data_IF_827275300221
#
_entry.id   IF_827275300221
#
_cell.length_a   1.000
_cell.length_b   1.000
_cell.length_c   1.000
_cell.angle_alpha   90.00
_cell.angle_beta   90.00
_cell.angle_gamma   90.00
#
_symmetry.space_group_name_H-M   'P 1'
#
loop_
_entity.id
_entity.type
_entity.pdbx_description
1 polymer ?
#
# COMPACT_ATOMS: atom_id res chain seq x y z
N UNK A 1 -53.07 49.05 -20.85
CA UNK A 1 -51.73 49.30 -20.60
C UNK A 1 -51.18 50.03 -19.27
N UNK A 2 -50.12 49.53 -18.36
CA UNK A 2 -49.44 48.57 -17.84
C UNK A 2 -49.60 48.29 -16.78
N UNK A 3 -48.84 47.09 -16.49
CA UNK A 3 -48.78 46.09 -15.58
C UNK A 3 -47.37 46.14 -14.37
N UNK A 4 -48.11 46.69 -13.56
CA UNK A 4 -47.19 46.07 -12.21
C UNK A 4 -46.31 44.97 -11.62
N UNK A 5 -45.33 44.67 -12.23
CA UNK A 5 -45.19 43.08 -11.63
C UNK A 5 -44.13 43.21 -10.60
N UNK A 6 -44.94 42.39 -9.50
CA UNK A 6 -44.34 41.84 -8.13
C UNK A 6 -43.02 41.37 -8.39
N UNK A 7 -41.97 41.90 -8.06
CA UNK A 7 -40.90 40.78 -7.97
C UNK A 7 -40.39 40.26 -6.39
N UNK A 8 -41.52 39.02 -6.29
CA UNK A 8 -41.13 38.09 -5.04
C UNK A 8 -39.48 37.15 -5.21
N UNK A 9 -38.67 37.62 -4.84
CA UNK A 9 -37.33 36.69 -4.71
C UNK A 9 -37.36 35.17 -3.95
N UNK A 10 -37.65 34.22 -4.19
CA UNK A 10 -38.13 33.40 -3.88
C UNK A 10 -36.47 32.56 -3.65
N UNK A 11 -36.19 32.68 -2.19
CA UNK A 11 -34.79 31.86 -2.14
C UNK A 11 -35.29 30.69 -1.60
N UNK A 12 -35.01 29.70 -2.71
CA UNK A 12 -34.63 28.41 -2.73
C UNK A 12 -33.21 27.79 -2.20
N UNK A 13 -33.28 27.42 -0.76
CA UNK A 13 -32.41 26.69 -0.32
C UNK A 13 -31.63 25.26 -1.09
N UNK A 14 -30.91 25.49 -1.50
CA UNK A 14 -30.15 23.72 -1.80
C UNK A 14 -29.39 23.27 -0.73
N UNK A 15 -30.11 22.39 -0.32
CA UNK A 15 -29.34 21.50 1.00
C UNK A 15 -28.48 20.55 0.18
N UNK A 16 -27.13 21.15 0.55
CA UNK A 16 -26.37 19.79 -0.82
C UNK A 16 -26.26 18.74 0.91
N UNK A 17 -26.96 17.54 0.31
CA UNK A 17 -26.39 16.40 0.91
C UNK A 17 -24.43 15.81 0.77
N UNK A 18 -24.12 16.09 1.42
CA UNK A 18 -22.85 15.49 1.44
C UNK A 18 -22.81 13.95 2.05
N UNK A 19 -22.53 12.96 1.08
CA UNK A 19 -22.31 11.75 0.79
C UNK A 19 -20.90 11.52 1.29
N UNK A 20 -21.15 10.85 2.78
CA UNK A 20 -20.15 10.43 3.78
C UNK A 20 -19.01 9.40 2.60
N UNK A 21 -17.93 10.40 2.96
CA UNK A 21 -16.78 9.27 2.01
C UNK A 21 -16.67 7.97 2.79
N UNK A 22 -16.95 6.84 2.35
CA UNK A 22 -16.99 5.37 3.54
C UNK A 22 -15.31 5.50 3.56
N UNK A 23 -14.87 5.76 5.16
CA UNK A 23 -13.23 5.34 4.68
C UNK A 23 -13.34 3.77 4.55
N UNK A 24 -12.49 3.36 4.01
CA UNK A 24 -12.16 1.88 4.46
C UNK A 24 -10.92 2.08 5.44
N UNK A 25 -11.28 1.19 6.45
CA UNK A 25 -10.68 0.74 7.76
C UNK A 25 -9.42 0.18 7.42
N UNK A 26 -7.98 0.18 7.38
CA UNK A 26 -7.42 -0.61 7.28
C UNK A 26 -7.20 -0.99 8.61
N UNK A 27 -7.81 -2.10 8.95
CA UNK A 27 -7.95 -2.98 10.35
C UNK A 27 -7.18 -4.07 10.34
N UNK A 28 -5.74 -3.94 9.78
CA UNK A 28 -4.74 -4.75 10.17
C UNK A 28 -5.02 -6.53 9.90
N UNK A 29 -6.38 -6.51 9.52
CA UNK A 29 -6.67 -8.06 9.03
C UNK A 29 -5.97 -7.76 7.40
N UNK A 30 -5.95 -8.93 6.76
CA UNK A 30 -5.19 -9.60 5.37
C UNK A 30 -6.19 -9.37 4.52
N UNK A 31 -5.72 -9.01 3.75
CA UNK A 31 -6.94 -8.11 2.37
C UNK A 31 -8.53 -8.57 2.61
N UNK A 32 -9.27 -7.76 2.78
CA UNK A 32 -10.72 -7.41 2.94
C UNK A 32 -11.59 -8.40 1.98
N UNK A 33 -10.79 -8.76 1.05
CA UNK A 33 -11.85 -9.99 -0.16
C UNK A 33 -10.64 -10.35 -1.23
N UNK A 34 -10.58 -11.18 -2.02
CA UNK A 34 -10.36 -12.11 -2.75
C UNK A 34 -10.52 -12.28 -3.88
N UNK A 35 -10.49 -11.74 -5.40
CA UNK A 35 -10.94 -12.43 -6.70
C UNK A 35 -10.31 -13.19 -7.53
N UNK A 36 -10.82 -13.85 -8.54
CA UNK A 36 -10.75 -14.43 -9.62
C UNK A 36 -9.95 -13.89 -10.89
N UNK A 37 -8.31 -14.35 -10.88
CA UNK A 37 -8.18 -13.70 -12.32
C UNK A 37 -7.54 -14.73 -13.33
N UNK A 38 -7.07 -14.44 -14.50
CA UNK A 38 -6.01 -15.30 -15.41
C UNK A 38 -7.01 -16.53 -15.55
N UNK A 39 -8.56 -16.48 -15.42
CA UNK A 39 -9.42 -17.25 -16.65
C UNK A 39 -9.99 -17.15 -17.26
N UNK A 40 -10.21 -17.64 -18.47
CA UNK A 40 -10.98 -16.92 -19.37
C UNK A 40 -12.42 -16.98 -19.32
N UNK A 41 -12.94 -15.85 -19.81
CA UNK A 41 -14.18 -15.18 -19.63
C UNK A 41 -15.37 -16.42 -19.91
N UNK A 42 -15.18 -17.95 -20.80
CA UNK A 42 -16.10 -18.69 -20.77
C UNK A 42 -15.71 -19.93 -20.12
N UNK A 43 -14.66 -20.04 -18.62
CA UNK A 43 -14.30 -20.87 -18.21
C UNK A 43 -14.48 -20.80 -17.01
N UNK A 44 -14.04 -21.57 -15.57
CA UNK A 44 -14.82 -21.37 -14.50
C UNK A 44 -13.20 -21.89 -13.88
N UNK A 45 -13.01 -21.32 -12.71
CA UNK A 45 -12.26 -21.63 -11.62
C UNK A 45 -12.70 -22.86 -11.09
N UNK A 46 -11.93 -23.69 -11.06
CA UNK A 46 -12.47 -25.07 -10.29
C UNK A 46 -11.93 -25.49 -8.97
N UNK A 47 -12.92 -25.35 -7.90
CA UNK A 47 -12.73 -25.69 -7.02
C UNK A 47 -12.86 -27.13 -5.86
N UNK A 48 -11.67 -27.53 -5.43
CA UNK A 48 -11.10 -28.95 -5.25
C UNK A 48 -11.52 -29.40 -4.01
N UNK A 49 -11.53 -30.10 -3.41
CA UNK A 49 -11.52 -31.21 -2.35
C UNK A 49 -10.15 -30.65 -1.05
N UNK A 50 -9.26 -30.76 -1.67
CA UNK A 50 -7.72 -30.71 -1.24
C UNK A 50 -6.66 -29.88 -2.58
N UNK A 51 -5.72 -29.58 -1.55
CA UNK A 51 -4.80 -28.59 -2.30
C UNK A 51 -4.00 -29.17 -3.85
N UNK A 52 -4.70 -29.33 -4.48
CA UNK A 52 -3.55 -30.28 -5.75
C UNK A 52 -5.17 -30.40 -6.87
N UNK A 53 -4.51 -30.71 -8.23
CA UNK A 53 -5.07 -31.27 -8.79
C UNK A 53 -5.50 -32.55 -9.32
N UNK A 54 -4.90 -33.35 -8.02
CA UNK A 54 -5.47 -35.00 -8.04
C UNK A 54 -6.40 -34.98 -7.58
N UNK A 55 -6.79 -34.12 -6.44
CA UNK A 55 -8.34 -34.06 -5.64
C UNK A 55 -9.52 -33.88 -6.62
N UNK A 56 -10.83 -34.43 -6.03
CA UNK A 56 -12.09 -34.07 -6.71
C UNK A 56 -12.29 -32.59 -6.72
N UNK A 57 -13.26 -32.23 -8.42
CA UNK A 57 -13.66 -31.04 -8.41
C UNK A 57 -15.01 -30.98 -7.53
N UNK A 58 -14.83 -30.07 -6.37
CA UNK A 58 -16.89 -29.90 -5.31
C UNK A 58 -17.43 -28.68 -5.68
N UNK A 59 -16.77 -27.89 -6.71
CA UNK A 59 -17.21 -26.46 -6.45
C UNK A 59 -16.63 -26.04 -8.23
N UNK A 60 -17.21 -24.99 -8.41
CA UNK A 60 -16.74 -23.78 -9.40
C UNK A 60 -16.82 -22.18 -8.96
N UNK A 61 -15.96 -21.31 -9.19
CA UNK A 61 -15.89 -19.73 -9.08
C UNK A 61 -15.92 -19.61 -10.70
N UNK A 62 -17.07 -18.02 -10.91
CA UNK A 62 -16.64 -17.19 -11.88
C UNK A 62 -15.64 -16.99 -12.42
N UNK A 63 -15.32 -16.82 -13.78
CA UNK A 63 -14.03 -16.32 -14.25
C UNK A 63 -13.52 -14.73 -13.62
N UNK A 64 -14.29 -14.19 -12.42
CA UNK A 64 -14.34 -12.83 -12.53
C UNK A 64 -14.83 -12.84 -11.02
N UNK A 65 -14.81 -13.91 -10.09
CA UNK A 65 -15.70 -14.21 -8.81
C UNK A 65 -14.90 -12.86 -7.88
N UNK A 66 -15.45 -11.95 -6.90
CA UNK A 66 -15.54 -11.33 -6.29
C UNK A 66 -16.07 -11.64 -4.68
N UNK A 67 -15.02 -10.74 -4.05
CA UNK A 67 -15.58 -10.79 -2.56
C UNK A 67 -15.15 -12.17 -1.76
N UNK A 68 -14.20 -12.58 -2.02
CA UNK A 68 -13.84 -14.31 -1.89
C UNK A 68 -13.20 -14.41 -0.44
N UNK A 69 -13.66 -14.93 0.51
CA UNK A 69 -12.98 -14.22 2.03
C UNK A 69 -11.44 -16.28 1.68
N UNK A 70 -10.09 -15.79 1.97
CA UNK A 70 -9.09 -16.86 1.79
C UNK A 70 -9.03 -16.99 3.50
N UNK A 71 -9.30 -18.11 3.71
CA UNK A 71 -9.43 -19.41 4.94
C UNK A 71 -7.66 -19.47 5.09
N UNK A 72 -7.14 -20.17 4.52
CA UNK A 72 -5.59 -20.75 4.31
C UNK A 72 -5.13 -21.03 2.86
N UNK A 73 -3.91 -20.89 3.07
CA UNK A 73 -3.06 -21.67 1.67
C UNK A 73 -1.83 -22.52 2.44
N UNK A 74 -1.43 -23.49 1.41
CA UNK A 74 -0.49 -24.37 1.65
C UNK A 74 0.34 -24.52 0.24
N UNK A 75 1.53 -25.24 0.37
CA UNK A 75 1.73 -24.94 1.55
C UNK A 75 2.27 -23.84 2.10
N UNK A 76 2.79 -23.75 3.84
CA UNK A 76 2.97 -22.64 4.55
C UNK A 76 4.40 -22.25 3.97
N UNK A 77 4.36 -20.90 3.44
CA UNK A 77 5.52 -20.05 2.80
C UNK A 77 5.16 -18.65 3.90
N UNK A 78 5.81 -18.72 4.95
CA UNK A 78 5.88 -17.18 5.72
C UNK A 78 6.86 -16.31 4.94
N UNK A 79 6.11 -15.29 4.60
CA UNK A 79 6.72 -13.98 4.21
C UNK A 79 8.40 -13.40 4.30
N UNK A 80 9.03 -13.79 5.29
CA UNK A 80 10.29 -13.90 6.28
C UNK A 80 11.00 -15.35 5.54
N UNK A 81 10.46 -16.07 4.76
CA UNK A 81 10.95 -17.05 4.79
C UNK A 81 11.07 -17.04 3.21
N UNK A 82 9.89 -16.43 2.00
CA UNK A 82 10.55 -16.61 0.90
C UNK A 82 11.22 -14.99 0.60
N UNK A 83 11.25 -14.06 1.53
CA UNK A 83 12.57 -13.09 1.03
C UNK A 83 13.83 -13.36 1.17
N UNK A 84 13.95 -14.36 1.56
CA UNK A 84 15.24 -14.83 1.84
C UNK A 84 16.04 -15.93 0.91
N UNK A 85 14.89 -16.40 0.33
CA UNK A 85 14.86 -17.49 -0.93
C UNK A 85 15.27 -16.40 -2.13
N UNK A 86 16.61 -17.21 -2.73
CA UNK A 86 17.27 -16.77 -4.06
C UNK A 86 15.61 -16.84 -5.55
N UNK A 87 16.47 -16.11 -6.31
CA UNK A 87 15.27 -16.40 -7.65
C UNK A 87 15.17 -17.65 -7.89
N UNK A 88 16.18 -18.61 -8.08
CA UNK A 88 15.62 -19.62 -8.89
C UNK A 88 15.45 -20.71 -7.53
N UNK A 89 15.15 -20.51 -6.24
CA UNK A 89 14.32 -21.21 -5.33
C UNK A 89 13.44 -20.90 -5.28
N UNK A 90 12.78 -19.56 -4.93
CA UNK A 90 11.61 -19.02 -6.07
C UNK A 90 10.89 -19.82 -6.52
N UNK A 91 11.60 -20.01 -7.44
CA UNK A 91 11.09 -20.09 -9.07
C UNK A 91 10.88 -21.79 -9.10
N UNK A 92 11.60 -22.29 -7.95
CA UNK A 92 11.22 -24.25 -7.56
C UNK A 92 10.12 -23.97 -6.70
N UNK A 93 9.68 -23.44 -5.63
CA UNK A 93 8.58 -23.01 -5.29
C UNK A 93 7.07 -24.46 -5.65
N UNK A 94 6.56 -25.26 -4.92
CA UNK A 94 5.73 -25.89 -5.54
C UNK A 94 4.02 -25.05 -5.69
N UNK A 95 3.63 -24.78 -6.82
CA UNK A 95 2.17 -24.13 -7.07
C UNK A 95 1.46 -24.08 -5.53
N UNK A 96 0.89 -23.37 -4.71
CA UNK A 96 0.48 -22.89 -3.98
C UNK A 96 -1.03 -23.14 -4.35
N UNK A 97 -1.69 -23.84 -3.30
CA UNK A 97 -3.33 -23.67 -3.03
C UNK A 97 -4.23 -22.91 -1.97
N UNK A 98 -4.94 -22.22 -1.81
CA UNK A 98 -5.71 -21.40 -1.13
C UNK A 98 -7.26 -22.18 -0.96
N UNK A 99 -7.50 -22.28 0.19
CA UNK A 99 -8.61 -22.51 1.03
C UNK A 99 -9.36 -21.25 1.03
N UNK A 100 -10.64 -21.29 -0.18
CA UNK A 100 -11.35 -19.76 -0.72
C UNK A 100 -12.76 -20.26 0.18
N UNK A 101 -13.51 -19.24 0.60
CA UNK A 101 -14.77 -19.33 0.40
C UNK A 101 -15.75 -18.19 0.01
N UNK A 102 -16.74 -18.83 -0.10
CA UNK A 102 -17.74 -17.60 -1.12
C UNK A 102 -18.53 -16.54 -0.10
N UNK A 103 -18.84 -15.31 -0.53
CA UNK A 103 -19.08 -14.42 1.02
C UNK A 103 -20.60 -14.81 1.35
N UNK A 104 -21.54 -15.52 0.51
CA UNK A 104 -23.18 -16.32 1.12
C UNK A 104 -22.25 -17.23 1.75
N UNK A 105 -21.38 -18.14 2.13
CA UNK A 105 -21.06 -18.95 2.74
C UNK A 105 -21.36 -20.53 2.03
N UNK A 106 -21.98 -20.41 0.77
CA UNK A 106 -22.39 -21.60 -0.30
C UNK A 106 -21.82 -22.30 -0.87
N UNK A 107 -20.30 -21.88 -0.83
CA UNK A 107 -19.29 -22.84 -1.18
C UNK A 107 -17.77 -22.53 -0.40
N UNK A 108 -16.92 -23.52 -0.57
CA UNK A 108 -15.96 -23.69 0.18
C UNK A 108 -14.79 -25.17 -0.46
N UNK A 109 -14.11 -25.01 -0.85
CA UNK A 109 -13.06 -25.50 -1.62
C UNK A 109 -11.83 -24.99 -2.47
N UNK A 110 -10.62 -25.79 -2.62
CA UNK A 110 -9.33 -25.47 -2.72
C UNK A 110 -8.88 -24.78 -4.13
N UNK A 111 -8.75 -23.88 -4.11
CA UNK A 111 -7.94 -23.31 -5.77
C UNK A 111 -6.63 -23.15 -5.98
N UNK A 112 -5.75 -22.65 -7.01
CA UNK A 112 -4.90 -22.61 -7.56
C UNK A 112 -4.85 -20.92 -7.22
N UNK A 113 -3.52 -20.58 -6.24
CA UNK A 113 -3.05 -19.07 -5.67
C UNK A 113 -3.02 -18.14 -7.43
N UNK A 114 -2.33 -19.01 -8.11
CA UNK A 114 -2.12 -17.83 -9.31
C UNK A 114 -3.44 -17.62 -9.60
N UNK A 115 -4.33 -17.60 -9.51
CA UNK A 115 -5.65 -17.65 -10.28
C UNK A 115 -6.64 -16.45 -9.11
N UNK A 116 -6.15 -16.15 -8.34
CA UNK A 116 -6.03 -15.68 -6.74
C UNK A 116 -5.63 -13.54 -7.45
N UNK A 117 -6.39 -12.94 -6.56
CA UNK A 117 -5.60 -11.56 -6.29
C UNK A 117 -6.39 -10.69 -5.62
N UNK A 118 -5.76 -9.56 -4.79
CA UNK A 118 -6.49 -8.79 -3.51
C UNK A 118 -7.61 -8.00 -4.79
N UNK A 119 -8.74 -7.99 -4.43
CA UNK A 119 -10.07 -7.29 -4.35
C UNK A 119 -10.02 -6.06 -3.99
N UNK A 120 -9.36 -5.41 -3.85
CA UNK A 120 -8.83 -3.85 -3.54
C UNK A 120 -8.34 -3.13 -4.11
N UNK A 121 -7.44 -3.64 -5.56
CA UNK A 121 -6.93 -2.62 -6.71
C UNK A 121 -7.65 -3.29 -8.22
N UNK A 122 -8.53 -1.80 -8.22
CA UNK A 122 -8.77 -1.58 -9.05
C UNK A 122 -7.77 -1.15 -10.33
N UNK A 123 -7.41 -1.65 -11.39
CA UNK A 123 -6.52 -1.24 -12.12
C UNK A 123 -6.58 0.41 -12.61
N UNK A 124 -5.94 0.99 -12.07
CA UNK A 124 -6.26 2.10 -12.17
C UNK A 124 -5.03 2.17 -13.63
N UNK A 125 -5.43 1.82 -14.76
CA UNK A 125 -5.46 1.99 -16.42
C UNK A 125 -5.13 3.67 -16.32
N UNK A 126 -4.28 4.57 -15.76
CA UNK A 126 -3.47 5.84 -15.44
C UNK A 126 -3.36 5.98 -17.44
N UNK A 127 -3.47 7.26 -17.71
CA UNK A 127 -2.90 7.35 -18.73
C UNK A 127 -1.45 8.26 -18.50
N UNK A 128 -0.49 7.54 -19.12
CA UNK A 128 0.94 7.68 -19.29
C UNK A 128 1.86 7.70 -17.73
N UNK A 129 2.80 6.71 -18.07
CA UNK A 129 4.07 6.62 -16.48
C UNK A 129 4.45 8.15 -17.17
N UNK A 130 4.59 8.57 -15.42
CA UNK A 130 5.34 9.56 -14.76
C UNK A 130 6.68 8.99 -14.29
N UNK A 131 7.46 9.56 -14.32
CA UNK A 131 8.99 9.52 -14.18
C UNK A 131 8.73 9.46 -12.15
N UNK A 132 9.11 8.08 -11.72
CA UNK A 132 8.86 7.65 -10.60
C UNK A 132 8.28 6.09 -10.35
N UNK A 133 6.98 5.87 -11.57
CA UNK A 133 6.72 4.80 -11.56
C UNK A 133 7.35 3.00 -11.19
N UNK A 134 9.16 2.95 -11.17
CA UNK A 134 9.69 1.65 -10.60
C UNK A 134 10.22 1.88 -9.21
N UNK A 135 9.68 2.61 -8.12
CA UNK A 135 10.06 2.03 -6.81
C UNK A 135 9.38 0.87 -6.69
N UNK A 136 11.00 -0.28 -6.94
CA UNK A 136 10.40 -1.39 -6.57
C UNK A 136 10.11 -1.67 -4.68
N UNK A 137 9.13 -1.79 -4.14
CA UNK A 137 8.77 -2.02 -3.16
C UNK A 137 8.61 -3.25 -2.75
N UNK A 138 9.64 -3.85 -1.90
CA UNK A 138 9.87 -4.91 -1.54
C UNK A 138 8.94 -5.46 -0.31
N UNK A 139 7.74 -5.96 -0.30
CA UNK A 139 7.08 -6.54 0.42
C UNK A 139 7.60 -7.30 1.18
N UNK A 140 7.11 -7.74 2.56
CA UNK A 140 7.41 -9.07 3.44
C UNK A 140 6.58 -9.51 4.21
N UNK A 141 5.14 -9.12 3.62
CA UNK A 141 3.71 -10.11 3.47
C UNK A 141 3.19 -9.91 4.85
N UNK A 142 3.82 -8.68 6.07
CA UNK A 142 3.37 -8.48 7.31
C UNK A 142 2.38 -7.14 6.73
N UNK A 143 1.41 -7.15 7.01
CA UNK A 143 0.59 -5.95 6.25
C UNK A 143 0.99 -4.50 7.41
N UNK A 144 1.42 -4.45 8.63
CA UNK A 144 2.03 -3.34 9.04
C UNK A 144 3.09 -2.83 8.67
N UNK A 145 4.19 -3.45 8.71
CA UNK A 145 5.67 -3.57 7.96
C UNK A 145 5.66 -2.98 6.29
N UNK A 146 4.43 -3.85 5.40
CA UNK A 146 4.41 -3.62 4.45
C UNK A 146 4.12 -2.06 4.02
N UNK A 147 3.07 -1.82 4.94
CA UNK A 147 2.08 -0.57 5.12
C UNK A 147 3.04 0.82 5.88
N UNK A 148 3.97 0.11 6.64
CA UNK A 148 5.14 1.23 6.69
C UNK A 148 6.07 1.64 5.74
N UNK A 149 6.42 0.66 4.87
CA UNK A 149 7.22 0.98 3.91
C UNK A 149 6.61 1.52 2.91
N UNK A 150 5.44 1.51 2.26
CA UNK A 150 4.27 2.13 1.56
C UNK A 150 4.35 3.84 1.86
N UNK A 151 4.19 3.73 3.11
CA UNK A 151 3.94 5.46 3.41
C UNK A 151 5.45 5.78 3.06
N UNK A 152 6.32 5.48 3.63
CA UNK A 152 7.91 6.05 2.95
C UNK A 152 7.96 6.01 1.16
N UNK A 153 7.52 4.85 0.56
CA UNK A 153 7.46 5.16 -0.76
C UNK A 153 6.54 6.22 -1.31
N UNK A 154 5.45 6.80 -0.31
CA UNK A 154 4.60 7.70 -1.08
C UNK A 154 4.68 9.11 -0.10
N UNK A 155 5.82 8.89 0.35
CA UNK A 155 6.06 10.10 0.57
C UNK A 155 7.60 10.40 -0.25
N UNK A 156 8.42 9.62 -0.77
CA UNK A 156 9.11 9.81 -2.09
C UNK A 156 8.40 10.24 -3.09
N UNK A 157 7.30 9.58 -3.52
CA UNK A 157 6.61 9.92 -4.47
C UNK A 157 5.83 11.33 -4.62
N UNK A 158 5.14 11.85 -3.36
CA UNK A 158 3.90 12.75 -3.19
C UNK A 158 5.21 13.99 -3.25
N UNK A 159 6.85 13.52 -2.95
CA UNK A 159 7.95 14.72 -2.72
C UNK A 159 8.50 14.56 -4.07
N UNK A 160 8.03 14.35 -5.16
CA UNK A 160 8.70 14.18 -6.34
C UNK A 160 7.45 14.93 -7.76
N UNK A 161 6.34 14.28 -7.21
CA UNK A 161 5.16 15.26 -7.68
C UNK A 161 4.55 16.42 -7.16
N UNK A 162 5.08 17.02 -6.02
CA UNK A 162 5.09 18.20 -5.54
C UNK A 162 5.92 19.64 -6.58
N UNK A 163 4.26 20.15 -7.32
CA UNK A 163 4.62 21.17 -7.71
C UNK A 163 4.71 22.56 -7.16
N UNK A 164 4.49 22.31 -6.15
CA UNK A 164 3.99 23.57 -5.17
C UNK A 164 4.55 23.94 -3.61
N UNK A 165 4.34 24.81 -2.62
CA UNK A 165 4.04 24.27 -1.20
C UNK A 165 3.38 23.91 -0.76
N UNK A 166 1.85 23.95 -0.98
CA UNK A 166 1.05 23.21 -0.80
C UNK A 166 0.87 22.13 -0.39
N UNK A 167 1.52 21.08 -2.05
CA UNK A 167 1.12 20.06 -1.83
C UNK A 167 2.80 19.14 -1.68
N UNK A 168 3.40 19.76 -1.13
CA UNK A 168 4.79 19.24 -0.26
C UNK A 168 4.65 18.27 0.46
N UNK A 169 4.78 16.99 0.82
CA UNK A 169 4.94 16.34 2.18
C UNK A 169 5.49 17.23 3.45
N UNK A 170 6.36 17.99 3.10
CA UNK A 170 6.93 18.23 4.80
C UNK A 170 6.34 20.09 4.99
N UNK A 171 5.01 20.33 4.17
CA UNK A 171 4.61 21.33 4.56
C UNK A 171 3.08 21.23 5.74
N UNK A 172 3.22 22.00 6.31
CA UNK A 172 2.43 22.13 7.83
C UNK A 172 1.09 21.24 7.47
N UNK A 173 0.44 21.76 6.18
CA UNK A 173 -0.72 20.82 6.24
C UNK A 173 -0.57 19.36 5.63
N UNK A 174 0.58 19.04 5.22
CA UNK A 174 0.63 17.16 4.78
C UNK A 174 1.71 16.51 5.69
N UNK A 175 2.31 17.38 6.80
CA UNK A 175 3.15 16.40 7.76
C UNK A 175 3.12 15.51 8.38
N UNK A 176 1.96 15.63 8.81
CA UNK A 176 1.11 15.17 9.73
C UNK A 176 0.79 13.00 8.68
N UNK A 177 0.41 13.82 7.39
CA UNK A 177 0.26 12.44 6.73
C UNK A 177 1.56 11.04 7.03
N UNK A 178 3.00 11.99 7.26
CA UNK A 178 3.86 10.71 7.39
C UNK A 178 4.84 10.85 8.29
N UNK A 179 4.93 11.76 8.83
CA UNK A 179 5.68 12.36 10.47
C UNK A 179 4.73 12.53 11.48
N UNK A 180 5.40 12.40 12.60
CA UNK A 180 4.71 12.90 13.92
C UNK A 180 4.26 14.06 14.20
N UNK A 181 3.42 14.21 14.68
CA UNK A 181 2.28 15.91 14.59
C UNK A 181 3.17 16.43 15.23
N UNK A 182 4.27 16.16 15.98
CA UNK A 182 4.93 17.30 16.42
C UNK A 182 6.04 17.48 16.16
N UNK A 183 6.58 16.74 15.02
CA UNK A 183 7.41 17.22 14.21
C UNK A 183 7.57 18.22 13.29
N UNK A 184 6.36 18.58 13.02
CA UNK A 184 5.92 19.76 11.95
C UNK A 184 6.87 20.84 12.30
N UNK A 185 6.89 21.43 13.40
CA UNK A 185 7.68 22.86 13.30
C UNK A 185 9.77 22.22 12.79
N UNK A 186 9.56 21.48 13.18
CA UNK A 186 11.59 21.02 12.78
C UNK A 186 11.45 20.34 11.60
N UNK A 187 10.61 19.67 10.55
CA UNK A 187 10.40 20.06 9.58
C UNK A 187 10.78 20.69 8.29
N UNK A 188 10.03 22.29 8.81
CA UNK A 188 10.13 23.11 8.14
C UNK A 188 11.01 24.00 7.70
N UNK A 189 11.19 23.78 6.20
CA UNK A 189 12.73 24.24 5.53
C UNK A 189 13.34 22.97 4.72
N UNK A 190 12.78 21.67 5.48
CA UNK A 190 13.85 20.63 5.39
C UNK A 190 12.69 19.57 4.12
N UNK A 191 13.86 18.88 3.18
CA UNK A 191 12.89 17.98 2.07
C UNK A 191 13.66 17.16 1.41
N UNK A 192 14.46 17.57 0.69
CA UNK A 192 15.95 17.25 -0.49
C UNK A 192 16.74 16.46 0.60
N UNK A 193 17.35 17.25 1.90
CA UNK A 193 18.13 16.77 2.68
C UNK A 193 17.83 15.74 2.98
N UNK A 194 16.61 15.98 4.26
CA UNK A 194 16.44 14.89 4.74
C UNK A 194 15.73 13.09 3.71
N UNK A 195 15.75 13.59 2.50
CA UNK A 195 15.32 12.41 1.56
C UNK A 195 16.44 11.90 1.05
N UNK A 196 17.63 13.22 0.66
CA UNK A 196 18.44 12.66 -0.48
C UNK A 196 19.76 12.64 0.58
N UNK A 197 19.87 13.32 1.43
CA UNK A 197 21.04 13.71 2.49
C UNK A 197 22.14 14.63 1.49
N UNK A 198 21.05 15.51 0.66
CA UNK A 198 21.57 16.54 -0.31
C UNK A 198 20.68 17.33 -0.69
N UNK A 199 20.55 18.90 -0.78
CA UNK A 199 20.04 20.22 -1.30
C UNK A 199 19.53 19.71 -2.72
N UNK A 200 20.67 19.41 -3.71
CA UNK A 200 20.54 18.32 -5.08
C UNK A 200 20.28 17.10 -5.02
N UNK A 201 19.44 16.57 -6.21
CA UNK A 201 19.25 15.19 -6.56
C UNK A 201 19.76 14.73 -7.53
N UNK A 202 20.33 14.14 -8.34
CA UNK A 202 20.52 13.90 -9.62
C UNK A 202 20.64 12.05 -9.81
N UNK A 203 19.71 11.66 -9.56
CA UNK A 203 19.79 10.18 -9.60
C UNK A 203 18.41 9.34 -9.66
N UNK A 204 17.96 8.06 -8.90
CA UNK A 204 16.66 7.13 -8.71
C UNK A 204 17.01 6.77 -7.27
N UNK A 205 15.69 6.43 -6.68
CA UNK A 205 15.36 5.89 -5.86
C UNK A 205 15.66 4.17 -6.67
N UNK A 206 16.86 3.48 -6.23
CA UNK A 206 16.82 2.21 -6.55
C UNK A 206 15.79 1.07 -5.84
N UNK A 207 15.33 1.17 -4.37
CA UNK A 207 14.41 0.43 -3.50
C UNK A 207 14.45 1.06 -2.05
N UNK A 208 13.02 0.90 -1.99
CA UNK A 208 12.40 1.01 -0.69
C UNK A 208 12.08 -0.10 0.20
N UNK A 209 12.28 -0.54 1.42
CA UNK A 209 12.12 -2.12 1.94
C UNK A 209 12.37 -1.66 3.10
N UNK A 210 11.49 -2.81 4.04
CA UNK A 210 11.97 -2.88 5.52
C UNK A 210 13.40 -3.33 5.71
N UNK A 211 13.77 -3.44 6.82
CA UNK A 211 15.10 -3.79 7.19
C UNK A 211 15.12 -5.19 7.33
N UNK A 212 15.97 -5.96 6.64
CA UNK A 212 16.20 -7.07 6.55
C UNK A 212 16.12 -8.06 7.43
N UNK A 213 17.17 -8.02 8.46
CA UNK A 213 17.13 -8.63 9.43
C UNK A 213 16.75 -8.18 10.67
N UNK A 214 15.97 -7.21 10.74
CA UNK A 214 15.72 -6.77 12.00
C UNK A 214 14.34 -5.52 11.50
N UNK A 215 12.96 -5.86 11.25
CA UNK A 215 11.91 -5.46 10.31
C UNK A 215 11.23 -4.30 11.22
N UNK A 216 11.64 -5.17 12.48
CA UNK A 216 10.46 -4.60 13.57
C UNK A 216 11.49 -4.77 15.00
N UNK A 217 12.16 -3.73 15.95
CA UNK A 217 12.75 -4.07 16.84
C UNK A 217 11.89 -3.02 18.14
N UNK A 218 11.13 -3.87 19.23
CA UNK A 218 10.52 -2.93 20.28
C UNK A 218 9.78 -1.94 19.67
N UNK A 219 8.82 -2.52 19.07
CA UNK A 219 7.67 -0.92 18.65
C UNK A 219 7.54 -0.17 17.84
N UNK A 220 9.29 -0.60 16.77
CA UNK A 220 9.62 0.29 16.31
C UNK A 220 9.90 -0.71 14.65
N UNK A 221 9.51 0.08 13.53
CA UNK A 221 10.05 -0.22 12.71
C UNK A 221 10.92 0.11 11.79
N UNK A 222 12.02 -0.19 10.70
CA UNK A 222 12.94 0.26 10.39
C UNK A 222 12.70 0.01 8.88
N UNK A 223 12.94 1.15 7.75
CA UNK A 223 12.84 1.13 6.49
C UNK A 223 13.48 1.60 6.05
N UNK A 224 14.44 1.03 5.03
CA UNK A 224 15.37 1.81 4.47
C UNK A 224 15.35 2.01 2.88
N UNK A 225 15.64 3.13 2.30
CA UNK A 225 15.23 3.72 1.32
C UNK A 225 16.94 3.82 1.19
N UNK A 226 17.08 2.66 -0.61
CA UNK A 226 18.42 3.02 -1.33
C UNK A 226 18.57 3.99 -2.58
N UNK A 227 19.56 4.74 -2.82
CA UNK A 227 19.05 5.24 -3.78
C UNK A 227 20.61 6.11 -4.51
N UNK A 228 20.70 6.04 -5.93
CA UNK A 228 21.92 6.65 -6.33
C UNK A 228 21.94 8.28 -6.69
N UNK A 229 22.59 8.91 -6.02
CA UNK A 229 23.09 10.21 -6.25
C UNK A 229 24.19 10.57 -6.73
N UNK A 230 24.57 11.45 -8.01
CA UNK A 230 25.21 11.87 -8.93
C UNK A 230 25.99 10.30 -8.87
N UNK A 231 25.61 9.45 -9.33
CA UNK A 231 25.94 8.26 -9.88
C UNK A 231 27.03 7.23 -8.36
N UNK A 232 26.62 7.88 -6.98
CA UNK A 232 26.92 7.62 -5.85
C UNK A 232 25.64 6.52 -5.27
N UNK A 233 25.79 5.13 -4.49
CA UNK A 233 24.90 4.69 -3.91
C UNK A 233 25.08 5.23 -2.33
N UNK A 234 23.62 5.46 -2.07
CA UNK A 234 23.86 5.60 -0.81
C UNK A 234 22.47 5.09 -0.07
N UNK A 235 21.97 5.35 1.65
CA UNK A 235 21.21 4.70 2.17
C UNK A 235 20.54 5.84 3.33
N UNK A 236 18.98 5.86 3.26
CA UNK A 236 19.03 6.62 4.47
C UNK A 236 17.64 5.66 4.94
N UNK A 237 17.15 5.56 6.45
CA UNK A 237 17.09 4.96 7.31
C UNK A 237 15.92 5.20 7.58
N UNK A 238 14.71 5.50 7.91
CA UNK A 238 13.44 5.68 8.20
C UNK A 238 13.02 4.60 9.35
N UNK A 239 12.46 5.50 10.65
CA UNK A 239 12.49 4.87 11.69
C UNK A 239 10.72 5.02 12.02
N UNK A 240 9.86 4.34 12.10
CA UNK A 240 8.26 4.62 12.41
C UNK A 240 7.86 3.72 13.20
N UNK A 241 6.87 4.40 14.21
CA UNK A 241 5.94 3.59 15.33
C UNK A 241 4.25 4.53 15.25
N UNK A 242 3.75 3.84 16.24
CA UNK A 242 2.05 4.42 16.57
C UNK A 242 2.66 5.66 16.85
N UNK A 243 1.90 6.81 16.20
CA UNK A 243 2.21 8.19 16.69
C UNK A 243 0.44 8.57 18.04
N UNK A 244 1.04 7.74 19.05
CA UNK A 244 0.19 8.14 20.01
C UNK A 244 -0.73 9.43 20.33
N UNK A 245 -0.52 10.51 19.63
CA UNK A 245 -1.18 11.53 19.59
C UNK A 245 -1.51 12.04 18.36
N UNK A 246 -1.91 11.15 17.54
CA UNK A 246 -2.66 11.16 16.13
C UNK A 246 -4.12 10.18 16.65
N UNK A 247 -5.04 10.33 16.51
CA UNK A 247 -6.47 9.87 16.52
C UNK A 247 -5.83 8.29 15.77
N UNK A 248 -6.74 7.37 16.24
CA UNK A 248 -6.39 6.07 15.67
C UNK A 248 -4.88 5.37 15.57
N UNK A 249 -3.82 6.22 16.37
CA UNK A 249 -2.46 6.55 16.67
C UNK A 249 -1.75 5.45 15.86
N UNK A 250 -2.01 6.23 14.36
CA UNK A 250 -1.32 5.97 13.28
C UNK A 250 0.29 5.67 13.29
N UNK A 251 0.32 4.57 12.12
CA UNK A 251 2.19 4.38 12.08
C UNK A 251 3.01 5.82 11.00
N UNK A 252 3.96 6.34 11.94
CA UNK A 252 4.53 7.76 11.47
C UNK A 252 6.06 7.74 11.33
N UNK A 253 6.60 8.55 10.78
CA UNK A 253 8.14 8.68 10.63
C UNK A 253 8.73 9.43 11.86
N UNK A 254 9.15 9.12 12.73
CA UNK A 254 9.61 9.68 14.25
C UNK A 254 11.61 10.16 14.30
N UNK A 255 11.79 9.30 13.24
CA UNK A 255 13.63 9.62 13.09
C UNK A 255 13.67 8.65 11.73
N UNK A 256 14.33 10.10 11.34
CA UNK A 256 15.66 9.42 9.76
C UNK A 256 17.16 9.24 10.50
N UNK A 257 17.76 8.52 9.61
CA UNK A 257 19.30 8.25 9.80
C UNK A 257 19.80 8.19 8.80
N UNK A 258 20.56 8.87 8.26
CA UNK A 258 21.88 8.46 7.39
C UNK A 258 23.30 8.45 8.27
N UNK A 259 24.42 7.94 7.18
CA UNK A 259 25.90 7.45 7.85
C UNK A 259 26.60 8.34 8.39
N UNK A 260 26.31 9.73 7.85
CA UNK A 260 26.92 10.95 8.71
C UNK A 260 25.92 11.78 9.43
N UNK A 261 24.80 11.86 9.50
CA UNK A 261 23.63 12.55 10.26
C UNK A 261 22.32 11.69 10.69
N UNK A 262 22.10 12.02 11.59
CA UNK A 262 20.43 11.83 12.44
C UNK A 262 19.22 13.20 12.49
N UNK A 263 18.23 12.91 12.18
CA UNK A 263 17.43 13.79 12.45
C UNK A 263 15.94 13.46 13.01
N UNK A 264 15.55 13.65 14.24
CA UNK A 264 14.14 13.23 15.40
C UNK A 264 13.04 13.64 14.33
#
# INVERSE_FOLDING_TARGET
>A
MIRLFLFTIAVCGGLALAIPAAHAEIDGHGPDAWRVTGVAANDVLNMRMGPGTQYLVIGSLAPNARGLEQITCVPLLIPSIYNRLSETERAALPQRWCLMRTPDFAKAGWVAQRFLMEDGLEEISGPGAAPGADISLKTIGDPLIDGAAALVRDLYADFAASGSQADNPFADTNVARYFFANMAQKLRGHGSDLLYGAQDFQGEVTRIAPDADKPMFRGTIKVNADFTNFGREDSIAFYLRADTDQPGAPFRIFHIEHDDWSFP
#
